data_IF_237123527728
#
_entry.id   IF_237123527728
#
_cell.length_a   1.000
_cell.length_b   1.000
_cell.length_c   1.000
_cell.angle_alpha   90.00
_cell.angle_beta   90.00
_cell.angle_gamma   90.00
#
_symmetry.space_group_name_H-M   'P 1'
#
loop_
_entity.id
_entity.type
_entity.pdbx_description
1 polymer ?
#
# COMPACT_ATOMS: atom_id res chain seq x y z
N UNK A 1 -16.48 -4.43 15.27
CA UNK A 1 -16.91 -4.57 16.24
C UNK A 1 -15.40 -4.48 17.34
N UNK A 2 -15.29 -4.85 18.76
CA UNK A 2 -14.41 -4.47 19.23
C UNK A 2 -14.04 -6.25 20.25
N UNK A 3 -12.81 -6.78 19.57
CA UNK A 3 -13.13 -7.85 20.99
C UNK A 3 -12.19 -7.73 22.10
N UNK A 4 -12.97 -7.96 22.96
CA UNK A 4 -12.28 -8.20 24.40
C UNK A 4 -12.74 -9.40 25.24
N UNK A 5 -11.57 -9.36 25.86
CA UNK A 5 -11.51 -10.84 26.66
C UNK A 5 -10.35 -11.87 25.61
N UNK A 6 -9.79 -13.08 26.37
CA UNK A 6 -9.00 -14.08 25.59
C UNK A 6 -10.22 -15.20 24.92
N UNK A 7 -9.88 -15.23 23.55
CA UNK A 7 -11.12 -17.09 24.12
C UNK A 7 -9.91 -17.58 23.91
N UNK A 8 -10.44 -18.67 24.55
CA UNK A 8 -9.91 -20.07 24.41
C UNK A 8 -9.86 -20.39 22.81
N UNK A 9 -8.76 -21.01 22.49
CA UNK A 9 -8.58 -21.48 20.83
C UNK A 9 -8.70 -20.58 19.99
N UNK A 10 -8.76 -19.05 20.10
CA UNK A 10 -8.35 -18.15 19.20
C UNK A 10 -6.75 -18.43 18.41
N UNK A 11 -6.94 -18.52 17.62
CA UNK A 11 -5.50 -18.76 16.51
C UNK A 11 -4.41 -17.67 16.39
N UNK A 12 -4.81 -16.46 16.34
CA UNK A 12 -4.38 -14.88 16.83
C UNK A 12 -4.70 -14.47 17.30
N UNK A 13 -4.86 -13.65 18.52
CA UNK A 13 -5.33 -12.25 18.84
C UNK A 13 -4.11 -11.58 18.50
N UNK A 14 -3.94 -10.48 17.60
CA UNK A 14 -2.91 -9.99 17.34
C UNK A 14 -2.68 -8.36 18.56
N UNK A 15 -3.95 -8.73 18.93
CA UNK A 15 -4.18 -7.40 19.87
C UNK A 15 -5.39 -7.97 20.78
N UNK A 16 -4.94 -9.00 22.11
CA UNK A 16 -6.27 -8.79 23.21
C UNK A 16 -5.93 -7.87 24.06
N UNK A 17 -7.59 -7.41 23.74
CA UNK A 17 -7.57 -6.18 24.85
C UNK A 17 -7.90 -7.41 26.70
N UNK A 18 -7.69 -6.94 27.57
CA UNK A 18 -7.58 -7.97 28.88
C UNK A 18 -8.48 -6.77 29.49
N UNK A 19 -9.87 -6.72 29.90
CA UNK A 19 -10.79 -6.34 30.47
C UNK A 19 -11.08 -6.52 32.06
N UNK A 20 -9.98 -5.94 32.94
CA UNK A 20 -9.75 -6.76 33.86
C UNK A 20 -10.70 -5.87 35.20
N UNK A 21 -10.83 -4.29 34.75
CA UNK A 21 -11.34 -3.43 36.12
C UNK A 21 -11.96 -2.71 35.59
N UNK A 22 -13.40 -2.18 36.32
CA UNK A 22 -13.91 -1.03 35.68
C UNK A 22 -15.06 -1.13 35.03
N UNK A 23 -15.50 -0.10 34.20
CA UNK A 23 -16.82 -0.15 33.43
C UNK A 23 -16.40 -0.44 31.76
N UNK A 24 -16.57 -1.21 31.09
CA UNK A 24 -16.71 -1.42 29.26
C UNK A 24 -15.99 -0.04 28.72
N UNK A 25 -16.77 1.09 28.74
CA UNK A 25 -16.83 1.97 28.10
C UNK A 25 -15.66 3.03 28.33
N UNK A 26 -15.66 3.32 29.89
CA UNK A 26 -14.41 3.80 30.23
C UNK A 26 -12.96 3.00 30.17
N UNK A 27 -12.73 1.31 29.94
CA UNK A 27 -11.98 0.99 29.31
C UNK A 27 -11.63 0.90 27.97
N UNK A 28 -12.61 0.83 26.94
CA UNK A 28 -12.48 1.64 25.43
C UNK A 28 -11.68 3.15 25.52
N UNK A 29 -12.38 3.52 26.27
CA UNK A 29 -12.06 5.08 26.06
C UNK A 29 -10.67 5.56 26.59
N UNK A 30 -9.97 4.70 27.52
CA UNK A 30 -8.90 4.84 27.83
C UNK A 30 -7.68 4.42 27.29
N UNK A 31 -8.04 3.32 26.43
CA UNK A 31 -7.47 2.73 25.78
C UNK A 31 -7.16 3.10 23.98
N UNK A 32 -8.22 3.88 23.98
CA UNK A 32 -8.41 4.88 22.72
C UNK A 32 -7.38 6.40 22.55
N UNK A 33 -7.82 6.82 23.55
CA UNK A 33 -7.70 8.42 24.21
C UNK A 33 -6.09 8.26 24.79
N UNK A 34 -5.02 7.48 23.93
CA UNK A 34 -3.84 7.37 24.60
C UNK A 34 -3.19 8.99 24.03
N UNK A 35 -2.43 9.50 24.40
CA UNK A 35 -2.03 10.80 23.55
C UNK A 35 -0.50 10.32 22.27
N UNK A 36 -1.09 10.92 21.14
CA UNK A 36 0.28 9.99 20.47
C UNK A 36 1.59 10.22 20.73
N UNK A 37 2.66 9.52 20.69
CA UNK A 37 3.62 9.41 21.17
C UNK A 37 4.69 9.96 19.89
N UNK A 38 4.36 9.72 18.98
CA UNK A 38 5.08 10.16 18.26
C UNK A 38 4.79 11.58 17.59
N UNK A 39 5.95 12.47 17.78
CA UNK A 39 6.02 13.94 17.37
C UNK A 39 6.29 14.11 16.16
N UNK A 40 5.37 14.19 15.25
CA UNK A 40 5.30 14.15 13.47
C UNK A 40 4.55 15.99 12.85
N UNK A 41 4.59 16.95 13.60
CA UNK A 41 4.01 17.83 13.20
C UNK A 41 4.13 17.67 11.28
N UNK A 42 3.22 18.17 10.56
CA UNK A 42 3.40 18.69 9.65
C UNK A 42 3.75 17.43 8.38
N UNK A 43 3.39 16.24 9.19
CA UNK A 43 3.45 15.08 7.40
C UNK A 43 2.06 14.94 6.98
N UNK A 44 2.40 15.30 5.74
CA UNK A 44 1.13 14.81 4.85
C UNK A 44 0.92 13.52 4.24
N UNK A 45 -0.19 13.11 3.80
CA UNK A 45 0.11 11.46 3.34
C UNK A 45 -0.10 11.76 1.94
N UNK A 46 0.56 11.39 0.77
CA UNK A 46 0.59 11.83 -0.86
C UNK A 46 -0.64 11.43 -1.46
N UNK A 47 -0.95 11.33 -2.21
CA UNK A 47 -2.26 10.71 -2.39
C UNK A 47 -2.18 9.19 -3.20
N UNK A 48 -0.80 9.15 -3.87
CA UNK A 48 -0.24 7.68 -3.41
C UNK A 48 -0.27 6.57 -2.02
N UNK A 49 -0.68 7.32 -1.54
CA UNK A 49 -0.65 6.47 0.20
C UNK A 49 -2.07 5.65 0.07
N UNK A 50 -2.26 4.93 -1.08
CA UNK A 50 -3.48 3.81 -1.17
C UNK A 50 -3.15 2.55 -0.84
N UNK A 51 -3.95 1.68 -0.80
CA UNK A 51 -3.43 0.36 -0.12
C UNK A 51 -3.34 -0.66 -1.22
N UNK A 52 -3.61 -0.22 -2.68
CA UNK A 52 -3.02 -1.11 -3.82
C UNK A 52 -1.29 -0.19 -3.52
N UNK A 53 -1.06 0.80 -3.49
CA UNK A 53 0.45 1.42 -3.72
C UNK A 53 0.98 0.47 -2.63
N UNK A 54 0.48 0.90 -1.15
CA UNK A 54 1.52 0.16 0.06
C UNK A 54 1.63 -1.63 -0.45
N UNK A 55 0.79 -1.86 -0.71
CA UNK A 55 1.04 -4.01 -1.31
C UNK A 55 1.67 -3.84 -2.26
N UNK A 56 1.67 -3.12 -3.62
CA UNK A 56 2.04 -3.29 -5.05
C UNK A 56 4.06 -2.51 -4.52
N UNK A 57 3.65 -1.35 -4.27
CA UNK A 57 5.34 -0.77 -4.37
C UNK A 57 5.62 -1.08 -2.93
N UNK A 58 4.92 -1.01 -2.03
CA UNK A 58 5.41 -1.26 -0.50
C UNK A 58 5.90 -2.72 -0.01
N UNK A 59 5.25 -3.88 -1.02
CA UNK A 59 5.26 -5.03 -0.96
C UNK A 59 4.90 -5.40 0.48
N UNK A 60 3.88 -4.60 1.01
CA UNK A 60 3.13 -5.07 1.92
C UNK A 60 1.89 -6.17 2.21
N UNK A 61 1.93 -7.45 2.69
CA UNK A 61 0.58 -7.89 2.64
C UNK A 61 -0.52 -7.16 3.28
N UNK A 62 -1.81 -7.41 2.57
CA UNK A 62 -3.26 -6.67 3.75
C UNK A 62 -3.87 -7.59 3.60
N UNK A 63 -4.50 -7.80 5.08
CA UNK A 63 -5.33 -8.93 5.74
C UNK A 63 -6.30 -7.94 6.38
N UNK A 64 -7.48 -8.25 6.49
CA UNK A 64 -9.26 -7.52 6.84
C UNK A 64 -9.26 -8.10 8.46
N UNK A 65 -9.37 -7.60 9.35
CA UNK A 65 -9.64 -8.06 10.70
C UNK A 65 -11.23 -7.48 10.59
N UNK A 66 -11.77 -8.08 11.28
CA UNK A 66 -13.10 -7.85 12.38
C UNK A 66 -13.22 -7.00 13.99
N UNK A 67 -12.00 -7.20 14.44
CA UNK A 67 -11.32 -6.49 15.51
C UNK A 67 -10.95 -4.95 14.94
N UNK A 68 -11.95 -3.73 15.92
CA UNK A 68 -11.22 -2.31 15.74
C UNK A 68 -10.15 -2.05 16.68
N UNK A 69 -9.54 -2.98 17.40
CA UNK A 69 -8.73 -2.57 17.92
C UNK A 69 -7.25 -2.88 17.09
N UNK A 70 -7.05 -3.66 16.01
CA UNK A 70 -6.22 -4.60 15.24
C UNK A 70 -6.04 -3.53 13.99
N UNK A 71 -7.11 -2.41 13.62
CA UNK A 71 -6.70 -1.64 12.49
C UNK A 71 -5.30 -0.67 12.41
N UNK A 72 -4.86 -0.96 10.93
CA UNK A 72 -3.82 -0.48 11.47
C UNK A 72 -2.48 -0.93 11.86
N UNK A 73 -2.63 -2.12 12.62
CA UNK A 73 -1.77 -3.03 12.96
C UNK A 73 -0.65 -3.31 11.97
N UNK A 74 0.63 -3.23 11.88
CA UNK A 74 1.46 -3.92 11.54
C UNK A 74 1.96 -5.38 12.22
N UNK A 75 2.16 -6.26 11.85
CA UNK A 75 2.32 -8.06 11.95
C UNK A 75 3.27 -8.42 11.21
N UNK A 76 3.70 -9.35 11.14
CA UNK A 76 4.80 -10.76 10.85
C UNK A 76 6.01 -9.66 10.39
N UNK A 77 6.76 -9.03 10.94
CA UNK A 77 7.97 -8.26 11.17
C UNK A 77 7.36 -6.69 9.79
N UNK A 78 6.35 -6.32 10.17
CA UNK A 78 5.97 -4.94 9.20
C UNK A 78 6.16 -5.33 7.81
N UNK A 79 5.35 -6.86 7.57
CA UNK A 79 5.38 -7.03 6.29
C UNK A 79 3.30 -7.26 5.77
N UNK A 80 2.95 -7.61 6.86
CA UNK A 80 1.41 -7.48 6.78
C UNK A 80 0.73 -6.58 7.29
N UNK A 81 0.09 -5.83 7.31
CA UNK A 81 -0.96 -5.08 7.62
C UNK A 81 -2.49 -4.97 8.02
N UNK A 82 -2.83 -5.22 9.39
CA UNK A 82 -4.38 -5.51 9.01
C UNK A 82 -5.11 -4.39 9.24
N UNK A 83 -6.39 -4.48 8.63
CA UNK A 83 -7.27 -3.71 8.16
C UNK A 83 -8.78 -3.60 8.78
N UNK A 84 -9.42 -3.19 9.40
CA UNK A 84 -10.48 -3.22 9.91
C UNK A 84 -11.86 -2.83 8.70
N UNK A 85 -12.22 -4.21 8.58
CA UNK A 85 -13.55 -3.93 7.11
C UNK A 85 -14.53 -3.13 7.35
N UNK A 86 -15.68 -3.81 8.32
CA UNK A 86 -17.14 -3.38 8.53
C UNK A 86 -17.48 -1.86 8.63
N UNK A 87 -17.02 -1.21 7.44
CA UNK A 87 -17.59 0.05 7.63
C UNK A 87 -18.74 0.15 7.85
N UNK A 88 -20.25 -0.08 7.68
CA UNK A 88 -22.02 -0.43 7.71
C UNK A 88 -21.94 -0.43 8.72
N UNK A 89 -20.98 -1.42 9.62
CA UNK A 89 -21.00 -1.50 11.05
C UNK A 89 -20.85 0.05 12.19
N UNK A 90 -20.13 0.45 11.26
CA UNK A 90 -19.25 1.85 11.92
C UNK A 90 -20.43 3.03 12.01
N UNK A 91 -21.56 3.15 10.50
CA UNK A 91 -22.15 3.76 10.48
C UNK A 91 -23.37 3.53 10.70
N UNK A 92 -23.62 2.30 10.85
CA UNK A 92 -24.70 1.98 11.75
C UNK A 92 -24.88 2.64 13.82
N UNK A 93 -23.82 3.05 13.64
CA UNK A 93 -23.36 3.31 14.96
C UNK A 93 -23.99 5.03 15.93
N UNK A 94 -25.11 4.26 16.51
CA UNK A 94 -25.79 5.97 17.17
C UNK A 94 -25.48 6.06 18.41
N UNK A 95 -25.35 5.55 18.98
CA UNK A 95 -24.61 5.61 20.77
C UNK A 95 -23.66 4.40 20.70
N UNK A 96 -22.39 4.91 20.96
CA UNK A 96 -21.36 4.03 21.01
C UNK A 96 -20.54 4.11 22.41
N UNK A 97 -20.05 2.43 22.56
CA UNK A 97 -19.45 2.79 23.48
C UNK A 97 -18.00 3.42 23.31
N UNK A 98 -17.28 3.81 22.24
CA UNK A 98 -16.01 3.93 21.49
C UNK A 98 -16.15 5.90 21.80
N UNK A 99 -15.23 6.30 22.16
CA UNK A 99 -14.97 7.69 22.28
C UNK A 99 -15.12 8.70 21.04
N UNK A 100 -15.77 9.87 21.09
CA UNK A 100 -16.43 11.08 20.38
C UNK A 100 -15.01 11.18 18.98
N UNK A 101 -15.17 11.01 18.38
CA UNK A 101 -14.55 10.94 16.55
C UNK A 101 -13.63 9.80 16.52
N UNK A 102 -13.62 8.68 17.13
CA UNK A 102 -13.37 7.28 16.79
C UNK A 102 -13.42 7.03 15.50
N UNK A 103 -14.96 6.88 15.54
CA UNK A 103 -15.50 6.16 14.72
C UNK A 103 -15.25 6.81 12.78
N UNK A 104 -15.38 8.05 13.45
CA UNK A 104 -15.47 8.93 11.92
C UNK A 104 -13.66 9.09 11.64
N UNK A 105 -12.87 8.80 12.17
CA UNK A 105 -11.67 8.56 11.97
C UNK A 105 -11.69 7.35 11.36
N UNK A 106 -11.90 6.61 12.04
CA UNK A 106 -11.88 5.33 11.21
C UNK A 106 -12.24 4.99 9.64
N UNK A 107 -13.43 5.64 9.25
CA UNK A 107 -14.26 6.27 8.22
C UNK A 107 -13.49 6.48 7.12
N UNK A 108 -12.40 7.90 7.87
CA UNK A 108 -11.75 8.41 6.93
C UNK A 108 -10.62 7.85 6.43
N UNK A 109 -9.96 6.69 7.70
CA UNK A 109 -8.70 6.27 7.52
C UNK A 109 -9.13 5.17 6.69
N UNK A 110 -9.90 4.73 6.32
CA UNK A 110 -10.84 3.57 4.94
C UNK A 110 -10.61 4.19 4.32
N UNK A 111 -11.53 5.66 4.02
CA UNK A 111 -11.74 6.46 2.78
C UNK A 111 -10.08 7.05 1.88
N UNK A 112 -9.00 7.27 2.98
CA UNK A 112 -8.07 7.14 2.59
C UNK A 112 -7.10 6.45 1.71
N UNK A 113 -7.58 5.08 2.36
CA UNK A 113 -6.44 4.07 1.92
C UNK A 113 -7.27 2.83 0.78
N UNK A 114 -8.94 3.24 0.35
CA UNK A 114 -9.59 2.91 -0.29
C UNK A 114 -10.20 4.07 -0.74
N UNK A 115 -9.55 5.30 -1.55
CA UNK A 115 -10.65 6.07 -2.45
C UNK A 115 -11.03 5.71 -3.30
N UNK A 116 -12.39 6.17 -3.01
CA UNK A 116 -13.63 5.72 -3.93
C UNK A 116 -13.46 5.83 -5.57
N UNK A 117 -12.67 7.27 -5.69
CA UNK A 117 -12.54 7.42 -6.80
C UNK A 117 -11.48 6.33 -7.76
N UNK A 118 -10.55 5.18 -7.13
CA UNK A 118 -9.67 5.00 -7.41
C UNK A 118 -10.28 3.42 -7.56
N UNK A 119 -11.16 2.65 -6.57
CA UNK A 119 -11.95 1.68 -5.99
C UNK A 119 -12.98 0.98 -6.65
N UNK A 120 -13.99 2.40 -6.83
CA UNK A 120 -15.18 2.14 -6.84
C UNK A 120 -15.97 2.65 -8.21
N UNK A 121 -15.29 3.80 -8.17
CA UNK A 121 -15.53 4.44 -10.06
C UNK A 121 -15.44 3.91 -10.88
N UNK A 122 -16.05 3.73 -12.11
CA UNK A 122 -16.21 2.63 -12.89
C UNK A 122 -15.74 4.00 -14.17
N UNK A 123 -15.31 5.28 -14.01
CA UNK A 123 -14.91 6.22 -14.82
C UNK A 123 -13.49 6.31 -14.52
N UNK A 124 -13.48 6.98 -12.94
CA UNK A 124 -12.11 7.40 -12.78
C UNK A 124 -11.23 6.50 -12.15
N UNK A 125 -12.03 5.19 -11.86
CA UNK A 125 -11.15 4.14 -11.54
C UNK A 125 -10.37 3.25 -11.92
N UNK A 126 -8.94 2.52 -11.75
CA UNK A 126 -8.43 1.90 -12.38
C UNK A 126 -8.81 0.41 -12.51
N UNK A 127 -8.87 -0.22 -13.40
CA UNK A 127 -9.63 -1.59 -14.05
C UNK A 127 -8.50 -2.54 -13.33
N UNK A 128 -7.53 -2.24 -13.39
CA UNK A 128 -6.39 -2.81 -11.97
C UNK A 128 -6.60 -3.55 -10.48
N UNK A 129 -6.97 -2.07 -10.15
CA UNK A 129 -7.52 -1.84 -8.81
C UNK A 129 -8.29 -2.33 -8.13
N UNK A 130 -9.23 -2.21 -9.21
CA UNK A 130 -10.62 -2.92 -8.68
C UNK A 130 -10.14 -4.62 -8.90
N UNK A 131 -10.22 -5.00 -9.83
CA UNK A 131 -9.46 -6.51 -9.72
C UNK A 131 -8.59 -6.85 -8.96
N UNK A 132 -7.85 -6.67 -8.48
CA UNK A 132 -7.07 -6.63 -7.05
C UNK A 132 -7.99 -6.31 -5.68
N UNK A 133 -9.01 -5.32 -5.55
CA UNK A 133 -9.52 -5.39 -4.65
C UNK A 133 -10.78 -6.59 -4.50
N UNK A 134 -10.99 -6.80 -5.86
CA UNK A 134 -11.94 -7.83 -5.87
C UNK A 134 -11.02 -9.08 -5.62
N UNK A 135 -10.37 -9.68 -6.07
CA UNK A 135 -9.21 -10.65 -5.72
C UNK A 135 -8.83 -10.71 -4.20
N UNK A 136 -8.51 -9.71 -3.49
CA UNK A 136 -8.13 -9.83 -1.64
C UNK A 136 -9.02 -9.54 -1.29
N UNK A 137 -10.66 -9.43 -1.55
CA UNK A 137 -11.52 -9.53 -1.08
C UNK A 137 -12.25 -11.00 -1.44
N UNK A 138 -11.84 -12.49 -2.29
CA UNK A 138 -12.20 -13.34 -2.23
C UNK A 138 -11.25 -14.05 -1.37
N UNK A 139 -10.09 -13.80 -1.36
CA UNK A 139 -8.75 -14.12 -1.16
C UNK A 139 -9.12 -14.70 0.80
N UNK A 140 -9.60 -13.35 1.46
CA UNK A 140 -9.46 -13.32 2.51
C UNK A 140 -10.82 -13.89 3.64
N UNK A 141 -11.14 -14.75 2.90
CA UNK A 141 -12.68 -15.56 3.22
C UNK A 141 -12.05 -16.85 4.18
N UNK A 142 -12.59 -17.01 5.34
CA UNK A 142 -14.07 -17.42 5.24
C UNK A 142 -15.20 -16.17 5.44
N UNK A 143 -14.51 -14.42 5.63
CA UNK A 143 -15.19 -13.64 6.30
C UNK A 143 -15.79 -12.58 4.74
N UNK A 144 -17.27 -12.64 4.97
CA UNK A 144 -17.62 -11.65 3.75
C UNK A 144 -16.92 -10.35 4.18
N UNK A 145 -16.33 -9.86 3.31
CA UNK A 145 -15.56 -8.24 3.66
C UNK A 145 -17.02 -7.75 3.09
N UNK A 146 -16.81 -6.51 3.96
CA UNK A 146 -17.92 -5.17 3.75
C UNK A 146 -17.30 -4.36 2.26
N UNK A 147 -17.90 -4.16 1.40
CA UNK A 147 -17.79 -3.69 0.12
C UNK A 147 -17.56 -2.10 0.08
N UNK A 148 -18.46 -1.42 1.36
CA UNK A 148 -18.71 -0.26 1.76
C UNK A 148 -17.08 0.48 2.40
N UNK A 149 -16.35 -0.16 2.31
CA UNK A 149 -14.96 0.31 2.80
C UNK A 149 -14.49 0.91 1.90
N UNK A 150 -14.74 0.30 0.60
CA UNK A 150 -14.43 1.48 -0.81
C UNK A 150 -15.43 2.02 -0.99
N UNK A 151 -16.19 2.47 -0.55
CA UNK A 151 -17.30 3.61 -0.40
C UNK A 151 -17.34 4.90 0.78
N UNK A 152 -16.48 4.70 1.04
CA UNK A 152 -16.35 5.84 2.60
C UNK A 152 -15.82 7.01 1.95
N UNK A 153 -15.83 7.24 0.46
CA UNK A 153 -16.00 8.45 -0.03
C UNK A 153 -13.77 9.03 -0.46
N UNK A 154 -13.86 10.33 -0.77
CA UNK A 154 -12.03 10.71 -0.78
C UNK A 154 -11.90 11.94 -0.69
N UNK A 155 -10.73 11.57 0.55
CA UNK A 155 -10.48 11.98 1.04
C UNK A 155 -9.40 13.54 0.26
N UNK A 156 -9.60 14.96 0.70
CA UNK A 156 -9.28 16.04 -0.06
C UNK A 156 -7.76 16.06 0.32
N UNK A 157 -6.58 16.95 -0.06
CA UNK A 157 -5.39 17.09 0.05
C UNK A 157 -4.76 17.82 1.51
N UNK A 158 -6.03 18.69 1.92
CA UNK A 158 -6.08 19.30 4.01
C UNK A 158 -6.68 17.87 4.34
N UNK A 159 -7.29 17.47 4.04
CA UNK A 159 -7.92 15.99 5.10
C UNK A 159 -6.40 14.93 5.43
N UNK A 160 -5.88 14.81 4.70
CA UNK A 160 -4.59 13.93 4.75
C UNK A 160 -3.69 14.46 5.33
N UNK A 161 -3.62 15.79 5.96
CA UNK A 161 -2.84 15.85 7.28
C UNK A 161 -3.02 14.94 8.29
N UNK A 162 -1.58 14.26 8.92
CA UNK A 162 -1.69 13.24 9.95
C UNK A 162 -2.25 13.66 11.20
N UNK A 163 -2.23 14.85 11.44
CA UNK A 163 -2.74 15.99 12.81
C UNK A 163 -4.28 15.87 12.40
N UNK A 164 -5.04 15.47 11.83
CA UNK A 164 -6.39 15.07 11.61
C UNK A 164 -7.12 13.54 12.26
N UNK A 165 -6.03 12.98 12.37
CA UNK A 165 -5.73 11.61 12.82
C UNK A 165 -5.47 11.55 14.23
N UNK A 166 -6.31 11.91 15.00
CA UNK A 166 -5.81 11.40 16.98
C UNK A 166 -5.72 10.20 16.98
N UNK A 167 -6.47 9.09 17.22
CA UNK A 167 -6.33 7.63 16.94
C UNK A 167 -5.30 7.12 17.03
N UNK A 168 -5.67 6.87 15.41
CA UNK A 168 -4.66 6.09 14.65
C UNK A 168 -3.18 6.64 14.13
N UNK A 169 -3.21 8.04 14.49
CA UNK A 169 -1.96 9.13 14.39
C UNK A 169 -0.64 7.76 14.09
N UNK A 170 -0.12 7.36 15.12
CA UNK A 170 0.90 6.66 15.47
C UNK A 170 1.50 5.63 14.32
N UNK A 171 -0.04 4.67 14.45
CA UNK A 171 0.13 3.52 13.35
C UNK A 171 0.15 4.35 11.94
N UNK A 172 -0.58 4.89 11.51
CA UNK A 172 -0.01 5.55 10.34
C UNK A 172 1.05 6.29 10.31
N UNK A 173 1.52 6.61 10.93
CA UNK A 173 3.33 7.37 11.00
C UNK A 173 3.91 6.08 10.85
N UNK A 174 3.90 5.27 11.08
CA UNK A 174 4.87 3.91 10.91
C UNK A 174 4.23 2.96 9.55
N UNK A 175 3.23 2.80 9.44
CA UNK A 175 2.66 2.26 8.01
C UNK A 175 3.40 3.34 6.95
N UNK A 176 3.43 4.71 7.27
CA UNK A 176 3.85 5.62 6.14
C UNK A 176 5.59 5.23 6.18
N UNK A 177 5.86 4.91 7.44
CA UNK A 177 7.79 5.15 6.96
C UNK A 177 7.96 3.73 6.66
N UNK A 178 7.53 2.82 6.62
CA UNK A 178 7.51 1.34 6.14
C UNK A 178 7.10 1.19 4.48
N UNK A 179 5.75 2.59 4.34
CA UNK A 179 5.97 2.44 3.33
C UNK A 179 7.04 3.17 2.15
N UNK A 180 7.40 4.64 2.97
CA UNK A 180 9.13 5.38 2.46
C UNK A 180 9.60 4.62 1.89
N UNK A 181 10.06 3.68 3.56
CA UNK A 181 11.90 2.89 3.18
C UNK A 181 11.23 2.07 2.28
N UNK A 182 10.13 1.13 1.44
CA UNK A 182 10.16 0.32 1.08
C UNK A 182 10.78 0.71 -0.43
N UNK A 183 12.27 -0.09 -0.66
CA UNK A 183 12.24 0.10 -1.95
C UNK A 183 11.73 -1.13 -3.06
N UNK A 184 11.70 -0.94 -4.25
CA UNK A 184 11.26 -1.73 -5.32
C UNK A 184 12.23 -2.31 -5.66
N UNK A 185 12.10 -3.45 -5.41
CA UNK A 185 12.83 -5.01 -5.35
C UNK A 185 12.48 -5.53 -7.26
N UNK A 186 11.76 -5.40 -7.92
CA UNK A 186 11.40 -6.50 -9.29
C UNK A 186 10.93 -4.83 -10.39
N UNK A 187 11.51 -5.14 -11.44
CA UNK A 187 10.96 -4.34 -12.55
C UNK A 187 9.62 -3.90 -12.27
N UNK A 188 8.75 -4.90 -12.34
CA UNK A 188 7.22 -4.48 -11.81
C UNK A 188 7.18 -3.36 -11.17
N UNK A 189 7.80 -3.58 -9.79
CA UNK A 189 7.57 -2.58 -8.82
C UNK A 189 8.35 -1.40 -9.25
N UNK A 190 9.33 -1.08 -10.08
CA UNK A 190 10.05 0.12 -10.55
C UNK A 190 8.76 0.62 -11.31
N UNK A 191 8.21 0.10 -12.42
CA UNK A 191 7.35 0.27 -13.62
C UNK A 191 6.37 1.14 -12.68
N UNK A 192 5.60 0.43 -11.83
CA UNK A 192 4.23 0.72 -10.69
C UNK A 192 4.70 2.24 -9.88
N UNK A 193 5.87 1.86 -9.45
CA UNK A 193 6.62 3.33 -8.30
C UNK A 193 6.66 4.64 -8.83
N UNK A 194 5.57 5.24 -8.76
CA UNK A 194 5.49 6.97 -9.44
C UNK A 194 6.17 7.75 -7.84
N UNK A 195 7.01 7.81 -7.35
CA UNK A 195 6.55 8.57 -5.72
C UNK A 195 7.66 9.32 -6.39
N UNK A 196 8.89 9.10 -7.09
CA UNK A 196 9.75 10.21 -7.16
C UNK A 196 9.80 9.82 -8.64
N UNK A 197 9.68 11.06 -9.22
CA UNK A 197 9.35 10.89 -10.68
C UNK A 197 10.61 10.86 -11.50
N UNK A 198 11.95 11.92 -10.86
CA UNK A 198 13.18 11.83 -11.21
C UNK A 198 14.08 10.55 -11.09
N UNK A 199 14.08 9.88 -9.60
CA UNK A 199 14.54 8.48 -9.33
C UNK A 199 13.68 7.47 -10.75
N UNK A 200 12.43 7.07 -11.11
CA UNK A 200 11.69 7.03 -11.83
C UNK A 200 12.46 7.06 -13.12
N UNK A 201 12.65 8.09 -14.16
CA UNK A 201 13.21 8.64 -14.94
C UNK A 201 14.58 8.20 -15.27
N UNK A 202 15.21 8.52 -14.33
CA UNK A 202 16.78 7.46 -14.44
C UNK A 202 17.39 7.06 -14.49
N UNK A 203 16.50 5.86 -13.88
CA UNK A 203 16.56 4.16 -13.72
C UNK A 203 16.26 3.87 -15.03
N UNK A 204 14.95 4.59 -15.61
CA UNK A 204 14.93 4.11 -17.53
C UNK A 204 15.42 4.63 -18.23
N UNK A 205 15.97 5.35 -17.83
CA UNK A 205 17.25 6.43 -19.30
C UNK A 205 18.11 5.23 -18.98
N UNK A 206 18.59 5.05 -17.75
CA UNK A 206 20.21 3.85 -17.78
C UNK A 206 19.94 2.88 -18.54
N UNK A 207 18.24 2.24 -18.35
CA UNK A 207 17.74 1.00 -19.15
C UNK A 207 18.42 1.01 -20.67
N UNK A 208 17.89 2.14 -20.71
CA UNK A 208 17.73 2.73 -22.54
C UNK A 208 18.93 2.56 -23.28
N UNK A 209 20.14 3.23 -22.29
CA UNK A 209 21.45 3.66 -22.49
C UNK A 209 21.83 2.03 -22.94
N UNK A 210 22.01 1.63 -21.67
CA UNK A 210 22.28 0.24 -21.44
C UNK A 210 22.00 -0.98 -22.57
N UNK A 211 20.51 -1.02 -23.07
CA UNK A 211 20.28 -1.20 -24.27
C UNK A 211 21.13 -1.36 -25.52
N UNK A 212 20.92 0.44 -25.56
CA UNK A 212 21.57 0.88 -26.71
C UNK A 212 23.60 0.48 -26.82
N UNK A 213 23.82 0.43 -26.13
CA UNK A 213 25.04 0.18 -25.88
C UNK A 213 25.36 -1.24 -25.98
N UNK A 214 24.42 -2.28 -25.57
CA UNK A 214 24.47 -3.87 -26.18
C UNK A 214 24.14 -4.29 -27.37
N UNK A 215 23.41 -3.07 -28.13
CA UNK A 215 22.88 -3.60 -29.24
C UNK A 215 24.17 -3.05 -29.94
N UNK A 216 24.55 -1.63 -29.55
CA UNK A 216 26.06 -1.02 -30.52
C UNK A 216 27.36 -2.23 -30.82
N UNK A 217 27.48 -2.84 -29.34
CA UNK A 217 28.36 -3.81 -29.05
C UNK A 217 28.49 -5.11 -30.16
N UNK A 218 26.70 -5.78 -30.48
CA UNK A 218 26.82 -6.48 -30.76
C UNK A 218 27.15 -6.01 -32.30
N UNK A 219 26.58 -4.84 -33.37
CA UNK A 219 26.87 -4.96 -34.34
C UNK A 219 28.44 -4.57 -34.92
N UNK A 220 29.08 -3.92 -34.03
CA UNK A 220 30.63 -3.72 -34.02
C UNK A 220 31.08 -5.64 -33.32
N UNK A 221 30.63 -6.49 -33.03
CA UNK A 221 31.14 -7.66 -32.91
C UNK A 221 30.85 -7.77 -34.35
N UNK A 222 29.78 -8.22 -34.80
CA UNK A 222 29.29 -8.49 -36.24
C UNK A 222 30.21 -7.72 -37.33
N UNK A 223 30.36 -6.71 -37.71
CA UNK A 223 30.74 -6.02 -38.43
C UNK A 223 32.63 -6.21 -38.16
N UNK A 224 33.60 -6.53 -37.48
CA UNK A 224 34.93 -7.08 -36.83
C UNK A 224 34.64 -8.33 -37.63
N UNK A 225 33.92 -9.25 -36.74
CA UNK A 225 33.99 -10.55 -37.55
C UNK A 225 33.85 -10.81 -39.19
N UNK A 226 33.49 -9.92 -39.72
CA UNK A 226 33.08 -9.59 -41.50
C UNK A 226 34.42 -9.09 -41.86
N UNK A 227 34.85 -8.16 -40.99
CA UNK A 227 36.01 -7.77 -41.51
C UNK A 227 37.56 -8.15 -41.56
N UNK A 228 37.14 -9.11 -40.38
CA UNK A 228 38.33 -10.34 -40.58
C UNK A 228 38.10 -11.25 -41.30
N UNK A 229 36.96 -12.11 -41.90
CA UNK A 229 36.66 -12.74 -43.15
C UNK A 229 36.86 -12.17 -44.24
N UNK A 230 36.64 -11.18 -44.70
CA UNK A 230 37.39 -10.55 -45.82
C UNK A 230 38.54 -10.72 -46.01
N UNK A 231 39.27 -10.20 -44.95
CA UNK A 231 41.05 -9.88 -44.98
C UNK A 231 41.33 -11.65 -45.36
N UNK A 232 40.89 -12.07 -44.98
CA UNK A 232 41.54 -13.65 -44.99
C UNK A 232 40.77 -14.31 -46.73
N UNK A 233 39.70 -14.02 -46.61
CA UNK A 233 39.28 -14.12 -48.09
C UNK A 233 39.22 -13.17 -48.72
N UNK A 234 40.16 -12.83 -49.53
CA UNK A 234 40.03 -11.36 -50.13
C UNK A 234 38.86 -11.35 -51.80
N UNK A 235 38.37 -10.63 -51.78
CA UNK A 235 37.68 -11.40 -53.47
C UNK A 235 38.61 -10.34 -54.78
N UNK A 236 39.18 -11.33 -54.83
CA UNK A 236 40.12 -10.49 -56.36
C UNK A 236 38.73 -10.25 -57.44
N UNK A 237 38.75 -9.01 -57.23
CA UNK A 237 37.90 -7.95 -58.39
C UNK A 237 39.10 -8.20 -59.53
N UNK A 238 38.27 -9.13 -60.51
CA UNK A 238 39.53 -8.64 -61.65
C UNK A 238 38.81 -7.60 -62.70
N UNK A 239 39.80 -7.06 -62.57
CA UNK A 239 39.87 -5.80 -63.58
C UNK A 239 40.17 -6.30 -65.09
N UNK A 240 38.82 -6.54 -65.80
CA UNK A 240 38.85 -7.04 -67.32
C UNK A 240 39.03 -5.28 -67.52
N UNK A 241 40.01 -5.41 -68.46
CA UNK A 241 40.78 -4.75 -69.14
C UNK A 241 40.00 -4.36 -70.86
#
# INVERSE_FOLDING_TARGET
MLKVGVVRHQASPHLCLKWEKGDLQSFVRERFNKPPVLDCHHVRLPKSFDIWSISTIGGLKVEFTDNLGDHLLLVDDDTTVLLFHHASFLECQVNTLYPDGLVDETLRTLALLFPQSGFSSPIRGSKARREWFEKLCLESSPCLIDSRVALCGNLRAEDRQIERFAFWRDRLIILKQVYDDATPRTIQQWWHDRRNGERWFTFWVAVLVLMITITLGLIQCIESALQVYKAYYPTIIGKTQ
#
